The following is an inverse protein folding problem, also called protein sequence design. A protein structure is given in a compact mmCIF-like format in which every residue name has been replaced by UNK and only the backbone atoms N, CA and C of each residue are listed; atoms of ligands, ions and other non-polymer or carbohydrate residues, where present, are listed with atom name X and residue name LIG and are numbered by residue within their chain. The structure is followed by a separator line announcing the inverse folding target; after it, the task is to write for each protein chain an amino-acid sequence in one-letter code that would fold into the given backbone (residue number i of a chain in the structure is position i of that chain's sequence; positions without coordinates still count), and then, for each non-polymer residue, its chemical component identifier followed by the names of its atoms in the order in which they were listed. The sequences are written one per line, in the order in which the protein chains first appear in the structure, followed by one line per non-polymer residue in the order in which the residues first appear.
data_IF_347279276151
#
_entry.id   IF_347279276151
#
_cell.length_a   1.000
_cell.length_b   1.000
_cell.length_c   1.000
_cell.angle_alpha   90.00
_cell.angle_beta   90.00
_cell.angle_gamma   90.00
#
_symmetry.space_group_name_H-M   'P 1'
#
loop_
_entity.id
_entity.type
_entity.pdbx_description
1 polymer ?
#
# COMPACT_ATOMS: atom_id res chain seq x y z
N UNK A 1 16.71 -4.67 58.15
CA UNK A 1 17.39 -3.98 56.89
C UNK A 1 16.28 -4.36 55.48
N UNK A 2 15.19 -4.39 55.41
CA UNK A 2 14.43 -4.52 53.87
C UNK A 2 14.78 -4.17 53.05
N UNK A 3 15.80 -5.28 52.03
CA UNK A 3 15.51 -4.40 50.73
C UNK A 3 14.71 -4.79 49.70
N UNK A 4 13.71 -3.31 49.81
CA UNK A 4 12.69 -4.04 48.55
C UNK A 4 13.17 -3.73 46.90
N UNK A 5 12.59 -4.73 46.57
CA UNK A 5 12.93 -5.48 44.72
C UNK A 5 11.85 -4.68 44.39
N UNK A 6 12.42 -3.50 44.13
CA UNK A 6 10.95 -2.73 42.89
C UNK A 6 11.21 -3.69 41.61
N UNK A 7 10.28 -4.41 40.95
CA UNK A 7 10.03 -4.94 39.84
C UNK A 7 9.98 -4.15 38.76
N UNK A 8 10.87 -4.25 37.91
CA UNK A 8 11.26 -3.81 36.96
C UNK A 8 9.56 -2.85 35.90
N UNK A 9 9.83 -1.53 35.59
CA UNK A 9 8.77 -1.27 34.99
C UNK A 9 8.31 -2.47 33.59
N UNK A 10 6.86 -2.79 33.48
CA UNK A 10 6.09 -3.30 32.45
C UNK A 10 7.08 -2.65 31.11
N UNK A 11 7.60 -3.30 30.06
CA UNK A 11 7.73 -3.34 28.95
C UNK A 11 6.71 -2.67 28.41
N UNK A 12 6.67 -1.25 27.39
CA UNK A 12 5.97 -0.92 27.18
C UNK A 12 5.78 -1.19 25.52
N UNK A 13 6.46 -2.80 25.20
CA UNK A 13 6.11 -3.53 23.63
C UNK A 13 4.60 -3.56 23.92
N UNK A 14 4.20 -3.78 22.44
CA UNK A 14 2.85 -3.72 21.98
C UNK A 14 2.60 -5.13 20.96
N UNK A 15 4.00 -5.64 21.33
CA UNK A 15 4.05 -6.94 20.76
C UNK A 15 3.74 -8.34 21.72
N UNK A 16 3.66 -9.24 20.85
CA UNK A 16 2.83 -10.17 21.70
C UNK A 16 3.87 -10.61 22.37
N UNK A 17 3.82 -11.12 23.89
CA UNK A 17 4.69 -11.42 24.91
C UNK A 17 4.39 -13.45 24.62
N UNK A 18 3.85 -13.96 23.52
CA UNK A 18 3.55 -15.70 23.34
C UNK A 18 4.49 -16.05 22.60
N UNK A 19 5.10 -16.67 23.31
CA UNK A 19 6.15 -17.74 22.59
C UNK A 19 7.93 -17.53 22.15
N UNK A 20 8.85 -18.29 22.85
CA UNK A 20 9.92 -18.35 21.84
C UNK A 20 10.64 -18.20 20.40
N UNK A 21 8.77 -18.83 19.81
CA UNK A 21 8.84 -18.37 18.21
C UNK A 21 8.11 -17.37 17.86
N UNK A 22 8.72 -16.10 18.25
CA UNK A 22 8.45 -14.50 17.67
C UNK A 22 8.37 -14.71 16.24
N UNK A 23 7.37 -15.57 15.34
CA UNK A 23 7.53 -15.07 14.49
C UNK A 23 7.82 -13.94 13.12
N UNK A 24 7.81 -12.76 14.25
CA UNK A 24 8.53 -11.26 13.39
C UNK A 24 9.81 -11.54 14.15
N UNK A 25 11.02 -11.11 13.54
CA UNK A 25 11.89 -11.15 14.27
C UNK A 25 12.51 -9.60 15.01
N UNK A 26 13.39 -9.50 15.69
CA UNK A 26 13.62 -8.80 16.56
C UNK A 26 14.21 -7.41 15.70
N UNK A 27 14.70 -7.87 14.73
CA UNK A 27 15.08 -6.60 13.39
C UNK A 27 13.41 -5.54 13.27
N UNK A 28 13.11 -6.62 12.56
CA UNK A 28 11.59 -6.08 12.35
C UNK A 28 10.76 -5.07 13.07
N UNK A 29 10.80 -5.95 14.08
CA UNK A 29 10.07 -5.15 15.28
C UNK A 29 10.88 -3.85 15.81
N UNK A 30 12.22 -3.86 16.15
CA UNK A 30 12.95 -2.75 16.33
C UNK A 30 12.73 -1.74 15.48
N UNK A 31 13.01 -1.80 14.23
CA UNK A 31 12.71 -0.99 12.99
C UNK A 31 11.04 -0.42 13.15
N UNK A 32 10.03 -1.07 13.24
CA UNK A 32 9.02 -0.28 13.42
C UNK A 32 8.99 0.00 14.62
N UNK A 33 8.79 0.12 15.86
CA UNK A 33 8.96 0.37 16.87
C UNK A 33 10.04 1.73 16.96
N UNK A 34 10.81 1.78 16.26
CA UNK A 34 11.48 3.45 15.83
C UNK A 34 10.85 4.47 15.35
N UNK A 35 9.87 3.54 14.24
CA UNK A 35 8.80 4.69 14.37
C UNK A 35 7.73 4.87 15.18
N UNK A 36 6.67 3.99 15.78
CA UNK A 36 6.17 3.95 16.80
C UNK A 36 5.86 4.59 17.97
N UNK A 37 7.14 4.06 18.66
CA UNK A 37 7.63 5.12 19.64
C UNK A 37 7.31 6.52 19.94
N UNK A 38 7.54 7.49 19.11
CA UNK A 38 7.62 8.79 18.81
C UNK A 38 6.21 8.95 18.37
N UNK A 39 5.21 8.25 17.91
CA UNK A 39 4.18 8.70 16.66
C UNK A 39 3.01 9.61 17.76
N UNK A 40 3.01 9.38 18.87
CA UNK A 40 1.97 10.41 19.96
C UNK A 40 0.52 9.23 19.40
N UNK A 41 0.61 7.70 19.12
CA UNK A 41 -0.08 6.63 18.77
C UNK A 41 -0.41 6.40 20.25
N UNK A 42 -1.94 6.03 20.73
CA UNK A 42 -1.93 5.65 22.15
C UNK A 42 -1.78 3.80 21.99
N UNK A 43 -1.60 3.35 23.14
CA UNK A 43 -1.03 2.12 23.39
C UNK A 43 -2.25 0.76 22.45
N UNK A 44 -3.11 0.75 22.38
CA UNK A 44 -4.26 0.30 21.96
C UNK A 44 -4.15 0.60 20.35
N UNK A 45 -3.76 1.62 19.58
CA UNK A 45 -3.73 1.88 18.52
C UNK A 45 -2.66 1.28 18.08
N UNK A 46 -1.19 1.25 18.43
CA UNK A 46 0.29 0.65 18.30
C UNK A 46 -0.51 -1.23 18.48
N UNK A 47 -1.19 -1.21 19.14
CA UNK A 47 -1.19 -2.82 19.82
C UNK A 47 -1.73 -3.52 18.25
N UNK A 48 -2.91 -2.33 17.42
CA UNK A 48 -3.91 -2.69 16.43
C UNK A 48 -2.81 -3.37 15.24
N UNK A 49 -1.97 -2.36 14.99
CA UNK A 49 -0.83 -2.76 14.15
C UNK A 49 0.06 -3.74 14.24
N UNK A 50 1.00 -3.42 15.49
CA UNK A 50 1.46 -4.64 15.62
C UNK A 50 1.11 -6.07 15.30
N UNK A 51 -0.20 -6.57 15.98
CA UNK A 51 -1.03 -7.66 16.02
C UNK A 51 -1.33 -7.95 14.41
N UNK A 52 -1.78 -7.14 13.39
CA UNK A 52 -1.59 -6.84 12.27
C UNK A 52 -0.42 -7.68 11.60
N UNK A 53 0.51 -7.08 11.67
CA UNK A 53 1.90 -7.20 11.38
C UNK A 53 1.90 -8.69 11.59
N UNK A 54 1.96 -9.12 13.33
CA UNK A 54 2.17 -10.45 13.82
C UNK A 54 1.62 -11.34 12.74
N UNK A 55 0.27 -11.43 12.42
CA UNK A 55 -0.55 -12.14 11.42
C UNK A 55 -0.18 -12.54 10.35
N UNK A 56 0.26 -11.06 9.40
CA UNK A 56 0.79 -11.12 7.84
C UNK A 56 1.79 -11.48 7.78
N UNK A 57 2.90 -11.21 8.79
CA UNK A 57 4.02 -11.66 8.58
C UNK A 57 4.68 -12.61 7.43
N UNK A 58 4.25 -13.97 8.32
CA UNK A 58 4.47 -15.19 7.56
C UNK A 58 4.06 -14.83 5.95
N UNK A 59 3.34 -14.37 5.79
CA UNK A 59 3.03 -14.71 3.91
C UNK A 59 3.57 -13.75 3.81
N UNK A 60 3.87 -12.25 4.19
CA UNK A 60 4.71 -11.33 3.69
C UNK A 60 6.60 -12.09 3.41
N UNK A 61 6.81 -12.76 4.09
CA UNK A 61 8.28 -13.17 4.33
C UNK A 61 8.52 -14.48 3.27
N UNK A 62 7.60 -15.43 3.39
CA UNK A 62 7.77 -16.55 2.42
C UNK A 62 7.93 -15.76 0.44
N UNK A 63 7.13 -15.04 0.51
CA UNK A 63 7.03 -14.16 -0.64
C UNK A 63 8.60 -13.37 -0.78
N UNK A 64 8.92 -12.52 0.27
CA UNK A 64 10.06 -12.03 0.01
C UNK A 64 11.58 -13.14 0.15
N UNK A 65 11.04 -13.99 0.98
CA UNK A 65 12.40 -15.39 0.93
C UNK A 65 12.38 -16.22 -0.79
N UNK A 66 11.03 -15.93 -1.47
CA UNK A 66 11.43 -16.70 -2.30
C UNK A 66 11.67 -16.15 -3.53
N UNK A 67 11.66 -14.66 -3.73
CA UNK A 67 12.19 -13.63 -4.57
C UNK A 67 13.99 -13.44 -4.44
N UNK A 68 14.36 -12.77 -2.86
CA UNK A 68 15.16 -12.28 -2.47
C UNK A 68 16.29 -13.46 -1.95
N UNK A 69 15.96 -14.34 -1.09
CA UNK A 69 16.63 -15.36 -0.07
C UNK A 69 16.51 -14.40 1.04
N UNK A 70 16.56 -15.59 2.50
CA UNK A 70 16.42 -15.09 3.53
C UNK A 70 17.22 -13.80 4.01
N UNK A 71 18.08 -13.18 3.90
CA UNK A 71 19.14 -12.12 4.74
C UNK A 71 18.79 -11.30 3.80
N UNK A 72 18.27 -10.84 2.46
CA UNK A 72 17.84 -10.05 1.92
C UNK A 72 16.23 -9.45 2.18
N UNK A 73 15.41 -10.89 1.95
CA UNK A 73 14.04 -10.85 2.44
C UNK A 73 13.85 -10.15 3.69
N UNK A 74 14.19 -10.32 5.21
CA UNK A 74 13.89 -9.85 6.25
C UNK A 74 14.43 -8.03 5.95
N UNK A 75 15.41 -7.99 5.51
CA UNK A 75 15.72 -6.12 5.22
C UNK A 75 14.86 -5.74 4.66
N UNK A 76 13.88 -6.25 3.43
CA UNK A 76 13.11 -5.80 2.68
C UNK A 76 11.80 -5.78 3.21
N UNK A 77 11.54 -6.85 4.33
CA UNK A 77 10.67 -6.77 5.06
C UNK A 77 10.76 -5.70 5.90
N UNK A 78 11.89 -5.19 6.53
CA UNK A 78 11.73 -4.62 7.87
C UNK A 78 11.65 -3.13 6.75
N UNK A 79 11.90 -2.53 5.82
CA UNK A 79 11.93 -1.67 5.12
C UNK A 79 10.21 -1.60 5.17
N UNK A 80 9.90 -2.57 4.38
CA UNK A 80 8.28 -2.41 3.99
C UNK A 80 7.39 -2.14 4.95
N UNK A 81 7.51 -2.25 6.29
CA UNK A 81 6.98 -2.70 7.50
C UNK A 81 7.48 -1.40 8.27
N UNK A 82 8.28 -0.77 8.28
CA UNK A 82 8.78 0.56 8.33
C UNK A 82 7.68 1.89 7.62
N UNK A 83 7.52 1.69 6.63
CA UNK A 83 6.67 2.82 5.50
C UNK A 83 5.42 2.27 5.63
N UNK A 84 4.79 1.31 5.80
CA UNK A 84 3.59 0.65 6.79
C UNK A 84 3.43 1.29 8.03
N UNK A 85 4.60 1.53 8.76
CA UNK A 85 4.14 2.04 10.23
C UNK A 85 3.69 3.60 10.13
N UNK A 86 4.78 3.92 9.18
CA UNK A 86 4.75 5.39 8.92
C UNK A 86 3.24 5.71 7.96
N UNK A 87 3.23 5.69 7.07
CA UNK A 87 1.90 4.96 6.77
C UNK A 87 0.45 5.27 7.91
N UNK A 88 0.46 4.50 8.36
CA UNK A 88 -0.51 4.32 9.15
C UNK A 88 -0.38 5.63 10.88
N UNK A 89 0.86 5.83 11.19
CA UNK A 89 0.92 6.89 11.97
C UNK A 89 0.26 8.14 10.64
N UNK A 90 0.33 8.20 10.02
CA UNK A 90 -0.16 9.90 9.33
C UNK A 90 -1.87 9.50 8.82
N UNK A 91 -1.57 8.59 9.44
CA UNK A 91 -3.47 7.98 8.78
C UNK A 91 -4.24 8.70 9.67
N UNK A 92 -5.27 9.10 8.82
CA UNK A 92 -6.51 9.37 9.24
C UNK A 92 -7.36 8.97 10.60
N UNK A 93 -7.65 9.17 11.75
CA UNK A 93 -8.19 8.47 12.61
C UNK A 93 -9.18 7.69 12.43
N UNK A 94 -10.00 8.28 11.59
CA UNK A 94 -11.63 8.06 10.62
C UNK A 94 -11.16 6.61 10.19
N UNK A 95 -10.17 6.73 9.16
CA UNK A 95 -9.53 5.72 8.36
C UNK A 95 -9.45 4.74 9.71
N UNK A 96 -8.17 4.82 10.18
CA UNK A 96 -8.27 3.60 11.07
C UNK A 96 -9.15 2.87 11.59
N UNK A 97 -10.39 4.03 11.96
CA UNK A 97 -11.47 3.23 12.58
C UNK A 97 -12.03 2.36 11.88
N UNK A 98 -11.88 2.75 10.19
CA UNK A 98 -12.73 2.16 9.27
C UNK A 98 -12.00 0.44 8.88
N UNK A 99 -10.63 0.38 8.76
CA UNK A 99 -9.83 -0.09 8.70
C UNK A 99 -10.06 -1.42 9.66
N UNK A 100 -10.12 -0.87 11.16
CA UNK A 100 -10.72 -2.01 12.08
C UNK A 100 -11.92 -2.42 11.78
N UNK A 101 -13.07 -1.99 11.48
CA UNK A 101 -14.28 -2.42 11.09
C UNK A 101 -13.84 -3.39 9.91
N UNK A 102 -13.31 -3.04 9.16
CA UNK A 102 -12.79 -3.96 7.88
C UNK A 102 -11.78 -5.27 8.22
N UNK A 103 -11.21 -5.10 9.20
CA UNK A 103 -9.94 -6.07 10.02
C UNK A 103 -11.60 -7.09 10.90
N UNK A 104 -12.61 -6.48 10.97
CA UNK A 104 -13.26 -7.39 11.78
C UNK A 104 -14.32 -8.31 10.67
N UNK A 105 -14.39 -7.70 9.25
CA UNK A 105 -15.33 -8.40 8.49
C UNK A 105 -14.26 -8.12 6.87
N UNK A 106 -13.32 -9.15 6.85
CA UNK A 106 -12.69 -9.54 5.73
C UNK A 106 -13.30 -9.39 4.50
N UNK A 107 -14.01 -10.34 4.80
CA UNK A 107 -15.37 -10.31 3.31
C UNK A 107 -16.25 -9.33 2.98
N UNK A 108 -15.81 -7.94 3.67
CA UNK A 108 -16.70 -7.06 3.58
C UNK A 108 -17.03 -6.64 2.09
N UNK A 109 -16.28 -7.01 1.20
CA UNK A 109 -15.65 -6.42 -0.30
C UNK A 109 -16.93 -7.55 -0.94
N UNK A 110 -16.55 -8.69 -0.96
CA UNK A 110 -17.38 -10.19 -1.27
C UNK A 110 -18.71 -9.86 -0.93
N UNK A 111 -19.38 -9.20 -0.22
CA UNK A 111 -20.46 -9.33 0.29
C UNK A 111 -21.42 -9.41 -0.87
N UNK A 112 -22.28 -10.01 -1.23
CA UNK A 112 -23.53 -10.15 -2.52
C UNK A 112 -24.41 -9.22 -2.48
N UNK A 113 -24.43 -7.96 -1.94
CA UNK A 113 -25.32 -6.60 -1.43
C UNK A 113 -24.42 -5.39 -2.25
N UNK A 114 -22.81 -5.85 -2.31
CA UNK A 114 -22.12 -4.81 -2.61
C UNK A 114 -21.75 -5.23 -4.21
N UNK A 115 -22.11 -3.40 -4.63
CA UNK A 115 -22.33 -3.43 -6.34
C UNK A 115 -20.51 -2.46 -6.65
N UNK A 116 -20.13 -3.44 -7.17
CA UNK A 116 -18.56 -2.49 -8.17
C UNK A 116 -19.33 -1.72 -9.73
N UNK A 117 -18.16 -0.73 -9.49
CA UNK A 117 -18.82 -0.24 -10.64
C UNK A 117 -17.28 0.60 -11.42
N UNK A 118 -16.80 -0.10 -12.36
CA UNK A 118 -15.44 0.34 -13.03
C UNK A 118 -15.41 1.26 -14.08
N UNK A 119 -14.62 2.07 -14.06
CA UNK A 119 -14.30 2.64 -15.92
C UNK A 119 -13.34 3.82 -15.66
N UNK A 120 -12.70 4.08 -16.81
CA UNK A 120 -11.91 5.05 -16.94
C UNK A 120 -12.54 6.60 -16.55
N UNK A 121 -12.09 7.29 -15.61
CA UNK A 121 -12.14 8.65 -15.21
C UNK A 121 -12.68 9.76 -16.68
N UNK A 122 -11.65 9.75 -17.71
CA UNK A 122 -12.23 10.79 -18.55
C UNK A 122 -13.11 10.31 -19.57
N UNK A 123 -13.40 8.92 -19.40
CA UNK A 123 -14.86 8.34 -20.45
C UNK A 123 -15.78 8.44 -19.59
N UNK A 124 -15.98 8.38 -18.53
CA UNK A 124 -17.13 8.39 -17.18
C UNK A 124 -17.53 9.61 -16.99
N UNK A 125 -16.80 10.69 -16.85
CA UNK A 125 -16.77 11.97 -16.32
C UNK A 125 -16.19 13.03 -16.89
N UNK A 126 -15.09 12.70 -17.46
CA UNK A 126 -13.94 13.61 -17.90
C UNK A 126 -12.86 13.89 -16.84
N UNK A 127 -13.07 14.33 -15.91
CA UNK A 127 -12.39 14.51 -14.38
C UNK A 127 -12.69 13.96 -13.18
N UNK A 128 -11.72 13.99 -12.37
CA UNK A 128 -12.20 13.76 -11.15
C UNK A 128 -13.05 14.49 -10.23
N UNK A 129 -13.15 15.66 -10.57
CA UNK A 129 -14.48 16.62 -10.50
C UNK A 129 -15.42 16.26 -10.54
N UNK A 130 -15.59 15.95 -12.16
CA UNK A 130 -16.58 15.27 -12.66
C UNK A 130 -16.86 14.12 -12.33
N UNK A 131 -16.22 13.17 -11.91
CA UNK A 131 -16.57 12.01 -11.00
C UNK A 131 -17.34 12.19 -9.75
N UNK A 132 -16.82 13.22 -8.80
CA UNK A 132 -17.63 13.77 -7.90
C UNK A 132 -19.19 14.24 -8.50
N UNK A 133 -18.75 14.88 -9.29
CA UNK A 133 -20.36 15.08 -9.20
C UNK A 133 -21.62 13.96 -10.01
N UNK A 134 -20.79 13.14 -10.45
CA UNK A 134 -21.57 11.41 -10.52
C UNK A 134 -21.65 10.81 -9.10
N UNK A 135 -21.75 10.81 -8.50
CA UNK A 135 -21.82 10.23 -7.11
C UNK A 135 -23.51 10.08 -6.87
N UNK A 136 -24.44 11.05 -7.11
CA UNK A 136 -26.09 10.76 -6.88
C UNK A 136 -25.67 9.56 -7.93
N UNK A 137 -25.71 9.30 -9.02
CA UNK A 137 -26.23 8.40 -9.73
C UNK A 137 -25.33 7.05 -9.63
N UNK A 138 -24.26 7.41 -8.93
CA UNK A 138 -23.89 5.61 -8.73
C UNK A 138 -23.98 5.34 -7.55
N UNK A 139 -24.48 6.47 -6.26
CA UNK A 139 -25.62 5.79 -5.07
C UNK A 139 -27.55 5.31 -5.85
N UNK A 140 -27.22 5.83 -6.96
CA UNK A 140 -29.25 5.45 -7.23
C UNK A 140 -28.84 3.93 -7.67
N UNK A 141 -27.74 3.68 -8.50
CA UNK A 141 -27.25 2.50 -8.61
C UNK A 141 -26.91 1.53 -7.46
N UNK A 142 -26.52 1.90 -6.53
CA UNK A 142 -26.34 1.31 -5.36
C UNK A 142 -24.84 0.48 -5.20
N UNK A 143 -24.16 1.19 -5.81
CA UNK A 143 -22.65 1.34 -6.15
C UNK A 143 -22.30 1.40 -4.66
N UNK A 144 -21.02 0.69 -4.01
CA UNK A 144 -20.50 0.49 -3.17
C UNK A 144 -18.87 0.17 -2.98
N UNK A 145 -18.43 0.26 -3.94
CA UNK A 145 -16.85 0.53 -4.70
C UNK A 145 -17.24 1.13 -5.75
N UNK A 146 -16.42 2.28 -6.36
CA UNK A 146 -15.76 2.78 -7.56
C UNK A 146 -14.68 2.49 -7.47
N UNK A 147 -14.20 1.56 -9.12
CA UNK A 147 -12.53 1.30 -9.33
C UNK A 147 -12.50 2.26 -10.78
N UNK A 148 -11.43 3.17 -10.42
CA UNK A 148 -11.29 3.94 -11.73
C UNK A 148 -9.92 3.49 -11.87
N UNK A 149 -9.96 3.38 -13.39
CA UNK A 149 -8.40 2.63 -14.07
C UNK A 149 -8.34 4.01 -14.89
N UNK A 150 -6.44 3.42 -15.07
CA UNK A 150 -5.79 4.07 -13.70
C UNK A 150 -5.50 4.96 -13.84
N UNK A 151 -5.05 6.10 -12.36
CA UNK A 151 -5.18 7.65 -12.41
C UNK A 151 -3.82 8.11 -12.27
N UNK A 152 -2.65 7.05 -12.16
CA UNK A 152 -1.47 7.77 -11.77
C UNK A 152 -0.59 8.37 -13.62
N UNK A 153 -0.01 8.69 -13.46
CA UNK A 153 0.76 9.62 -14.19
C UNK A 153 1.54 8.42 -15.00
N UNK A 154 0.78 8.56 -16.51
CA UNK A 154 1.29 7.72 -17.43
C UNK A 154 2.80 8.16 -17.84
N UNK A 155 3.39 7.09 -18.92
CA UNK A 155 4.55 8.09 -19.73
C UNK A 155 3.48 8.86 -21.07
N UNK A 156 4.36 10.01 -21.61
CA UNK A 156 3.48 10.53 -22.74
C UNK A 156 3.30 9.72 -24.03
N UNK A 157 2.24 10.30 -24.41
CA UNK A 157 1.50 10.05 -25.74
C UNK A 157 1.05 8.35 -25.45
N UNK A 158 1.62 7.26 -26.43
CA UNK A 158 1.07 5.78 -26.21
C UNK A 158 1.53 5.09 -24.96
N UNK A 159 0.40 5.30 -24.24
CA UNK A 159 0.27 4.91 -22.45
C UNK A 159 0.28 3.57 -22.12
N UNK A 160 -0.39 2.70 -23.28
CA UNK A 160 -0.94 1.29 -23.08
C UNK A 160 -2.21 1.53 -22.00
N UNK A 161 -2.99 2.91 -22.35
CA UNK A 161 -4.52 3.16 -21.80
C UNK A 161 -4.11 3.77 -20.49
N UNK A 162 -2.90 4.16 -19.98
CA UNK A 162 -2.16 4.43 -19.09
C UNK A 162 -1.64 3.42 -17.93
N UNK A 163 -1.61 2.53 -18.27
CA UNK A 163 -0.65 1.32 -17.32
C UNK A 163 0.95 1.60 -17.20
N UNK A 164 1.15 2.29 -18.34
CA UNK A 164 2.07 2.66 -18.52
C UNK A 164 3.42 3.39 -17.47
N UNK A 165 2.94 3.46 -16.18
CA UNK A 165 3.33 4.43 -15.24
C UNK A 165 4.59 5.26 -15.24
N UNK A 166 4.67 6.35 -15.26
CA UNK A 166 5.82 6.91 -15.12
C UNK A 166 6.25 7.65 -13.98
N UNK A 167 4.91 8.17 -12.84
CA UNK A 167 4.90 8.54 -11.79
C UNK A 167 4.23 7.81 -10.69
N UNK A 168 4.89 7.35 -10.05
CA UNK A 168 3.37 6.88 -8.86
C UNK A 168 2.85 7.82 -7.67
N UNK A 169 3.83 9.12 -7.73
CA UNK A 169 3.43 9.59 -6.37
C UNK A 169 2.71 11.11 -7.00
N UNK A 170 2.10 11.14 -8.48
CA UNK A 170 1.09 11.99 -8.71
C UNK A 170 0.00 11.57 -9.74
N UNK A 171 -1.37 11.94 -9.29
CA UNK A 171 -2.63 12.03 -10.53
C UNK A 171 -2.24 12.21 -11.87
N UNK A 172 -2.35 11.84 -13.02
CA UNK A 172 -2.53 12.47 -14.64
C UNK A 172 -3.29 13.72 -14.58
N UNK A 173 -2.25 14.56 -15.31
CA UNK A 173 -2.58 15.87 -14.94
C UNK A 173 -4.00 16.28 -15.71
N UNK A 174 -4.86 15.39 -16.53
CA UNK A 174 -5.52 15.69 -17.35
C UNK A 174 -6.52 15.31 -16.80
N UNK A 175 -6.54 14.45 -15.58
CA UNK A 175 -7.82 13.75 -14.47
C UNK A 175 -7.60 15.22 -13.88
N UNK A 176 -7.20 15.55 -12.81
CA UNK A 176 -6.66 16.13 -11.59
C UNK A 176 -5.61 16.57 -11.01
N UNK A 177 -5.70 16.81 -9.95
CA UNK A 177 -4.28 16.45 -8.76
C UNK A 177 -4.59 15.19 -7.71
N UNK A 178 -3.32 15.36 -6.84
CA UNK A 178 -3.63 14.60 -5.32
C UNK A 178 -4.26 15.10 -4.79
N UNK A 179 -5.11 16.27 -4.75
CA UNK A 179 -5.85 17.38 -3.75
C UNK A 179 -7.05 17.14 -4.34
N UNK A 180 -7.32 16.97 -5.53
CA UNK A 180 -8.87 16.48 -6.42
C UNK A 180 -8.83 14.66 -5.74
N UNK A 181 -7.97 13.96 -6.02
CA UNK A 181 -8.38 12.63 -5.54
C UNK A 181 -8.02 12.47 -4.03
N UNK A 182 -7.40 13.63 -3.20
CA UNK A 182 -8.12 13.51 -1.58
C UNK A 182 -9.20 13.91 -1.48
N UNK A 183 -9.99 14.75 -2.23
CA UNK A 183 -10.99 15.46 -1.95
C UNK A 183 -11.85 14.23 -2.63
N UNK A 184 -12.32 13.92 -3.72
CA UNK A 184 -13.40 12.88 -4.09
C UNK A 184 -13.47 11.48 -3.45
N UNK A 185 -11.83 11.33 -2.98
CA UNK A 185 -12.27 10.22 -1.87
C UNK A 185 -13.06 9.96 -0.86
N UNK A 186 -12.45 11.58 -0.17
CA UNK A 186 -13.53 12.27 1.25
C UNK A 186 -15.20 12.22 0.93
N UNK A 187 -15.87 12.62 -0.37
CA UNK A 187 -16.84 12.57 -0.82
C UNK A 187 -17.57 11.50 -1.06
N UNK A 188 -16.77 10.52 -1.42
CA UNK A 188 -17.47 8.86 -1.56
C UNK A 188 -17.49 8.82 -0.34
N UNK A 189 -16.22 8.36 0.57
CA UNK A 189 -16.87 7.91 1.99
C UNK A 189 -17.93 8.69 2.81
N UNK A 190 -18.00 9.32 2.39
CA UNK A 190 -19.61 10.17 2.94
C UNK A 190 -20.99 9.46 2.71
N UNK A 191 -20.43 8.82 1.35
CA UNK A 191 -21.82 8.09 0.68
C UNK A 191 -21.32 6.69 1.12
N UNK A 192 -20.46 6.22 2.13
CA UNK A 192 -19.95 4.62 2.48
C UNK A 192 -19.41 3.65 0.92
N UNK A 193 -18.73 4.47 0.06
CA UNK A 193 -18.30 3.77 -1.31
C UNK A 193 -17.02 4.11 -1.07
N UNK A 194 -16.13 2.90 -1.39
CA UNK A 194 -15.10 3.24 -1.72
C UNK A 194 -13.89 3.35 -2.90
N UNK A 195 -12.97 3.80 -3.06
CA UNK A 195 -12.22 4.13 -3.84
C UNK A 195 -11.31 2.71 -3.93
N UNK A 196 -11.27 1.87 -5.43
CA UNK A 196 -10.32 1.35 -5.68
C UNK A 196 -9.87 1.66 -7.16
N UNK A 197 -8.31 1.87 -6.96
CA UNK A 197 -7.17 2.13 -7.90
C UNK A 197 -6.82 1.36 -8.76
N UNK A 198 -5.90 0.76 -9.60
CA UNK A 198 -4.83 0.25 -9.82
C UNK A 198 -3.68 0.47 -9.42
N UNK A 199 -2.90 -0.75 -8.98
CA UNK A 199 -1.46 -0.46 -9.23
C UNK A 199 -0.79 -1.46 -9.84
N UNK A 200 0.29 -0.90 -10.58
CA UNK A 200 0.84 -1.56 -11.43
C UNK A 200 2.17 -1.61 -10.55
N UNK A 201 2.67 -3.15 -10.14
CA UNK A 201 4.46 -3.19 -9.72
C UNK A 201 5.32 -4.01 -10.57
N UNK A 202 4.52 -4.84 -11.35
CA UNK A 202 5.35 -5.64 -12.58
C UNK A 202 6.19 -5.07 -13.66
N UNK A 203 5.85 -3.56 -14.00
CA UNK A 203 6.90 -3.18 -14.79
C UNK A 203 6.44 -1.13 -14.73
N UNK A 204 7.51 -0.51 -14.95
CA UNK A 204 6.86 0.41 -15.55
C UNK A 204 7.79 1.34 -16.25
N UNK A 205 6.94 2.47 -16.32
CA UNK A 205 7.22 3.48 -18.05
C UNK A 205 8.61 3.19 -18.33
N UNK A 206 9.17 3.23 -19.68
CA UNK A 206 10.49 3.45 -19.96
C UNK A 206 10.93 5.05 -19.80
N UNK A 207 10.21 5.95 -19.15
CA UNK A 207 10.35 7.43 -18.97
C UNK A 207 10.28 7.27 -17.29
N UNK A 208 10.21 6.03 -16.27
CA UNK A 208 10.15 6.07 -15.21
C UNK A 208 11.56 6.53 -14.45
N UNK A 209 12.19 7.64 -13.55
CA UNK A 209 13.20 7.81 -12.93
C UNK A 209 13.77 6.30 -12.82
N UNK A 210 13.94 5.25 -12.32
CA UNK A 210 14.34 4.23 -12.29
C UNK A 210 14.64 3.76 -13.17
N UNK A 211 14.02 3.71 -14.50
CA UNK A 211 14.15 2.93 -15.82
C UNK A 211 15.23 3.68 -16.84
N UNK A 212 15.11 5.29 -16.15
CA UNK A 212 16.01 5.89 -17.25
C UNK A 212 17.24 6.69 -16.15
N UNK A 213 17.63 5.93 -14.66
CA UNK A 213 18.86 5.84 -13.84
C UNK A 213 19.66 4.78 -14.15
N UNK A 214 18.72 3.52 -13.90
CA UNK A 214 19.00 2.02 -14.55
C UNK A 214 19.44 1.99 -16.13
N UNK A 215 19.32 2.76 -16.97
CA UNK A 215 19.62 2.76 -18.26
C UNK A 215 20.88 3.76 -18.53
N UNK A 216 20.75 4.71 -17.63
CA UNK A 216 22.33 5.49 -17.23
C UNK A 216 23.12 4.35 -16.51
N UNK A 217 23.03 3.49 -16.26
CA UNK A 217 24.39 2.56 -15.83
C UNK A 217 24.65 2.61 -14.10
N UNK A 218 23.43 3.44 -13.77
CA UNK A 218 23.57 3.90 -11.91
C UNK A 218 22.97 1.72 -11.55
N UNK A 219 24.14 1.43 -10.64
CA UNK A 219 23.59 -0.19 -10.05
C UNK A 219 22.52 -0.14 -9.17
N UNK A 220 22.45 0.80 -8.37
CA UNK A 220 21.20 0.86 -7.20
C UNK A 220 19.86 0.51 -7.94
N UNK A 221 19.93 1.24 -9.60
CA UNK A 221 18.64 1.36 -10.27
C UNK A 221 18.65 0.16 -10.79
N UNK A 222 19.92 -0.69 -11.57
CA UNK A 222 19.47 -1.49 -12.34
C UNK A 222 19.24 -2.84 -11.63
N UNK A 223 19.39 -2.90 -10.06
CA UNK A 223 19.06 -4.18 -9.15
C UNK A 223 17.63 -3.87 -8.96
N UNK A 224 16.39 -3.14 -9.35
CA UNK A 224 15.44 -3.02 -9.52
C UNK A 224 14.65 -3.40 -10.51
N UNK A 225 15.04 -4.13 -11.57
CA UNK A 225 14.60 -4.52 -13.04
C UNK A 225 16.02 -6.18 -13.29
N UNK A 226 14.89 -6.72 -14.13
CA UNK A 226 15.18 -8.13 -14.57
C UNK A 226 16.14 -7.67 -15.84
N UNK A 227 17.44 -7.71 -15.66
CA UNK A 227 18.36 -7.34 -17.34
C UNK A 227 18.84 -8.40 -17.70
N UNK A 228 18.36 -8.53 -18.96
CA UNK A 228 19.25 -9.82 -19.52
C UNK A 228 20.27 -9.28 -20.47
N UNK A 229 21.45 -9.95 -20.73
CA UNK A 229 22.48 -9.45 -21.51
C UNK A 229 22.12 -9.15 -23.16
N UNK A 230 21.21 -10.57 -23.54
CA UNK A 230 20.76 -10.69 -24.83
C UNK A 230 19.48 -10.87 -24.90
N UNK A 231 18.91 -11.45 -25.63
CA UNK A 231 17.45 -11.80 -25.76
C UNK A 231 17.32 -12.85 -25.92
N UNK A 232 18.10 -14.23 -25.58
CA UNK A 232 18.05 -15.59 -25.61
C UNK A 232 16.85 -15.89 -24.61
N UNK A 233 16.65 -15.58 -23.25
CA UNK A 233 16.09 -15.60 -22.39
C UNK A 233 14.68 -15.10 -22.91
N UNK A 234 14.34 -13.75 -23.14
CA UNK A 234 13.41 -13.09 -22.94
C UNK A 234 12.53 -13.91 -24.32
N UNK A 235 13.47 -13.99 -25.45
CA UNK A 235 12.72 -14.66 -26.65
C UNK A 235 11.79 -15.95 -26.39
N UNK A 236 12.67 -16.40 -25.28
CA UNK A 236 11.87 -18.37 -24.83
C UNK A 236 10.35 -17.57 -24.00
N UNK A 237 10.26 -16.66 -23.17
CA UNK A 237 8.87 -16.10 -22.92
C UNK A 237 7.40 -15.61 -23.62
N UNK A 238 8.64 -15.03 -25.06
CA UNK A 238 7.67 -14.34 -26.07
C UNK A 238 7.46 -14.97 -27.50
N UNK A 239 7.43 -16.28 -27.22
CA UNK A 239 6.88 -18.07 -27.80
C UNK A 239 5.02 -18.25 -27.93
#
# INVERSE_FOLDING_TARGET
MNASTSAPPASDSTWSACSDDAVVPAEVRDAVDTVLGPSGLSRPEREILTTRIERWYPDLIDGLVTLYGDPAATRAAAEVLTEAAAAYVERDPELRHLDLARTLDPTWIQDPSRIGYAGYTERFAGDLRGVEKRIPYLRELGVSYLHLMPLLTPRPGDSDGGYAVADYRSVRPDLGDMDDLAHLTGELRKQNMSLVIDLVLNHVAAEHEWARRARAGEQRYRDYFFIYPDRAEPDEYEK
#
